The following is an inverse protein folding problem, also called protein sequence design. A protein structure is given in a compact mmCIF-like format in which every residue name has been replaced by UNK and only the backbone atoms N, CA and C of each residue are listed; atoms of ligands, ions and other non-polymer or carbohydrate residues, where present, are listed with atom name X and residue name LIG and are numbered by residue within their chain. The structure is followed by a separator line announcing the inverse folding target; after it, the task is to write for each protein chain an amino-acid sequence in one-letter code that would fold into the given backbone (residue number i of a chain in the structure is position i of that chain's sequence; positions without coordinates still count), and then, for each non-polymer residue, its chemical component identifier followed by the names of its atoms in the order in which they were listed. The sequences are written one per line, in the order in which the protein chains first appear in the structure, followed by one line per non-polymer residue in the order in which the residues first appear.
data_IF_557206257806
#
_entry.id   IF_557206257806
#
_cell.length_a   1.000
_cell.length_b   1.000
_cell.length_c   1.000
_cell.angle_alpha   90.00
_cell.angle_beta   90.00
_cell.angle_gamma   90.00
#
_symmetry.space_group_name_H-M   'P 1'
#
loop_
_entity.id
_entity.type
_entity.pdbx_description
1 polymer ?
#
# COMPACT_ATOMS: atom_id res chain seq x y z
N UNK A 1 -12.50 13.06 -5.52
CA UNK A 1 -12.89 11.64 -5.15
C UNK A 1 -13.20 11.14 -3.87
N UNK A 2 -13.52 12.46 -3.06
CA UNK A 2 -14.25 12.04 -1.70
C UNK A 2 -15.38 11.68 -1.46
N UNK A 3 -15.81 10.71 -0.41
CA UNK A 3 -16.47 9.47 -0.04
C UNK A 3 -16.32 8.24 0.05
N UNK A 4 -17.22 7.37 -0.34
CA UNK A 4 -17.27 6.18 -0.09
C UNK A 4 -16.92 5.50 -1.37
N UNK A 5 -16.53 4.37 -1.81
CA UNK A 5 -15.99 3.72 -2.89
C UNK A 5 -15.91 2.71 -3.34
N UNK A 6 -15.82 1.99 -4.28
CA UNK A 6 -15.58 1.00 -4.63
C UNK A 6 -13.75 0.81 -4.93
N UNK A 7 -12.81 -0.45 -4.20
CA UNK A 7 -11.96 -0.34 -4.58
C UNK A 7 -11.66 -1.91 -5.21
N UNK A 8 -10.51 -1.93 -6.13
CA UNK A 8 -10.19 -3.05 -6.67
C UNK A 8 -8.49 -2.66 -6.74
N UNK A 9 -7.39 -3.61 -6.61
CA UNK A 9 -6.32 -3.64 -5.71
C UNK A 9 -5.52 -4.92 -6.96
N UNK A 10 -4.31 -4.45 -7.65
CA UNK A 10 -3.81 -5.41 -7.82
C UNK A 10 -2.05 -5.12 -7.22
N UNK A 11 -2.09 -6.65 -7.06
CA UNK A 11 -0.62 -5.96 -6.05
C UNK A 11 -0.03 -7.53 -6.68
N UNK A 12 1.41 -6.86 -7.09
CA UNK A 12 2.24 -7.86 -7.81
C UNK A 12 3.20 -7.66 -7.22
N UNK A 13 4.47 -8.90 -6.90
CA UNK A 13 5.35 -9.08 -5.63
C UNK A 13 6.18 -10.10 -6.39
N UNK A 14 7.57 -10.07 -6.50
CA UNK A 14 8.21 -10.56 -6.62
C UNK A 14 9.42 -10.95 -5.50
N UNK A 15 9.42 -12.19 -5.07
CA UNK A 15 10.54 -12.58 -3.91
C UNK A 15 11.06 -13.85 -4.51
N UNK A 16 12.65 -13.96 -4.42
CA UNK A 16 13.51 -14.99 -4.96
C UNK A 16 13.37 -15.27 -6.43
N UNK A 17 12.96 -14.43 -7.06
CA UNK A 17 12.82 -14.96 -8.48
C UNK A 17 11.51 -15.08 -8.86
N UNK A 18 10.15 -15.42 -7.57
CA UNK A 18 9.36 -16.00 -7.91
C UNK A 18 8.11 -14.46 -7.88
N UNK A 19 7.23 -14.64 -9.08
CA UNK A 19 6.33 -13.62 -9.21
C UNK A 19 5.24 -14.20 -8.48
N UNK A 20 4.31 -13.55 -7.25
CA UNK A 20 2.91 -13.64 -7.15
C UNK A 20 2.45 -12.30 -7.40
N UNK A 21 0.99 -12.41 -8.02
CA UNK A 21 -0.02 -11.55 -8.13
C UNK A 21 -1.27 -11.98 -7.31
N UNK A 22 -1.70 -11.05 -6.63
CA UNK A 22 -2.91 -11.05 -5.79
C UNK A 22 -4.24 -9.96 -6.54
N UNK A 23 -5.17 -9.98 -6.53
CA UNK A 23 -6.44 -9.24 -6.63
C UNK A 23 -7.33 -9.28 -6.01
N UNK A 24 -7.82 -7.96 -5.32
CA UNK A 24 -8.51 -7.87 -3.92
C UNK A 24 -9.86 -6.90 -4.52
N UNK A 25 -10.97 -6.99 -3.70
CA UNK A 25 -12.03 -6.08 -3.99
C UNK A 25 -12.88 -5.75 -2.64
N UNK A 26 -13.06 -4.34 -2.75
CA UNK A 26 -13.49 -3.92 -1.88
C UNK A 26 -14.58 -2.79 -1.49
N UNK A 27 -14.58 -2.03 -0.46
CA UNK A 27 -15.01 -0.58 -0.19
C UNK A 27 -13.93 0.14 0.24
N UNK A 28 -13.92 1.73 -0.03
CA UNK A 28 -13.15 2.30 0.57
C UNK A 28 -13.91 4.13 0.95
N UNK A 29 -12.95 4.32 2.33
CA UNK A 29 -13.59 5.76 2.25
C UNK A 29 -12.62 6.69 1.66
N UNK A 30 -12.67 7.37 1.49
CA UNK A 30 -11.41 8.66 0.69
C UNK A 30 -11.82 10.08 1.13
N UNK A 31 -11.12 10.34 1.62
CA UNK A 31 -11.37 11.68 2.61
C UNK A 31 -9.68 12.64 2.08
N UNK A 32 -10.17 13.96 1.88
CA UNK A 32 -9.24 14.94 1.78
C UNK A 32 -8.74 15.64 3.04
N UNK A 33 -7.59 15.77 2.71
CA UNK A 33 -6.74 16.42 4.27
C UNK A 33 -5.80 17.79 4.28
N UNK A 34 -5.39 18.15 5.21
CA UNK A 34 -4.39 19.00 5.07
C UNK A 34 -3.25 18.93 4.76
N UNK A 35 -2.69 17.76 4.84
CA UNK A 35 -1.72 17.50 4.38
C UNK A 35 -1.75 16.56 2.79
N UNK A 36 -2.63 16.38 2.69
CA UNK A 36 -2.96 15.13 0.78
C UNK A 36 -4.27 14.75 1.00
N UNK A 37 -4.23 12.97 1.17
CA UNK A 37 -5.55 12.39 1.09
C UNK A 37 -5.14 11.10 2.38
N UNK A 38 -6.25 10.58 2.24
CA UNK A 38 -6.21 9.50 3.34
C UNK A 38 -7.45 8.21 2.73
N UNK A 39 -6.60 7.21 2.53
CA UNK A 39 -7.84 6.04 2.33
C UNK A 39 -8.15 5.56 3.16
N UNK A 40 -9.06 5.00 3.50
CA UNK A 40 -9.25 3.63 4.83
C UNK A 40 -9.98 2.40 3.76
N UNK A 41 -9.47 1.34 3.94
CA UNK A 41 -10.32 0.44 2.90
C UNK A 41 -10.43 -0.76 3.43
N UNK A 42 -11.28 -2.05 3.32
CA UNK A 42 -11.47 -3.45 3.53
C UNK A 42 -11.82 -4.20 2.21
N UNK A 43 -10.73 -5.43 1.86
CA UNK A 43 -11.22 -5.94 0.94
C UNK A 43 -10.01 -7.06 0.66
N UNK A 44 -11.76 -7.96 0.08
CA UNK A 44 -11.06 -9.51 -0.06
C UNK A 44 -10.45 -10.16 -1.20
N UNK A 45 -9.29 -10.95 -0.73
CA UNK A 45 -8.95 -11.68 -2.22
C UNK A 45 -10.32 -12.65 -3.22
N UNK A 46 -9.89 -11.99 -4.46
CA UNK A 46 -11.36 -12.43 -5.12
C UNK A 46 -10.81 -13.97 -5.60
N UNK A 47 -10.05 -14.70 -5.36
CA UNK A 47 -9.82 -16.09 -5.51
C UNK A 47 -9.79 -17.01 -3.76
N UNK A 48 -9.86 -16.23 -2.65
CA UNK A 48 -10.03 -16.62 -1.20
C UNK A 48 -10.78 -15.39 -0.83
N UNK A 49 -12.15 -15.54 -0.41
CA UNK A 49 -13.05 -14.28 0.22
C UNK A 49 -13.00 -14.38 1.72
N UNK A 50 -12.25 -15.66 2.41
CA UNK A 50 -12.08 -15.76 3.59
C UNK A 50 -10.87 -14.97 4.14
N UNK A 51 -9.89 -14.06 3.07
CA UNK A 51 -8.57 -13.53 3.44
C UNK A 51 -8.79 -11.90 2.99
N UNK A 52 -9.56 -11.44 4.46
CA UNK A 52 -9.95 -9.58 4.40
C UNK A 52 -8.81 -9.27 4.74
N UNK A 53 -8.81 -7.64 3.83
CA UNK A 53 -7.39 -6.97 4.66
C UNK A 53 -8.18 -6.07 4.74
N UNK A 54 -7.73 -5.03 5.96
CA UNK A 54 -7.70 -3.62 6.27
C UNK A 54 -6.83 -2.81 6.30
N UNK A 55 -6.70 -1.71 5.49
CA UNK A 55 -5.41 -0.79 5.75
C UNK A 55 -6.05 0.65 4.99
N UNK A 56 -4.74 1.50 6.00
CA UNK A 56 -4.88 2.91 6.15
C UNK A 56 -3.94 3.64 4.88
N UNK A 57 -4.23 4.37 4.19
CA UNK A 57 -3.34 5.36 3.59
C UNK A 57 -3.41 6.32 3.57
N UNK A 58 -2.22 7.09 4.23
CA UNK A 58 -2.13 8.54 3.80
C UNK A 58 -1.22 9.11 3.11
N UNK A 59 -1.67 9.52 2.13
CA UNK A 59 -0.93 10.29 1.01
C UNK A 59 -0.53 12.05 1.49
N UNK A 60 0.73 12.16 1.38
CA UNK A 60 1.32 13.39 1.54
C UNK A 60 1.69 14.21 0.36
N UNK A 61 0.95 15.33 0.29
CA UNK A 61 1.04 16.21 -1.31
C UNK A 61 2.43 16.65 -1.08
N UNK A 62 3.22 17.29 -0.77
CA UNK A 62 4.14 17.82 -0.72
C UNK A 62 5.30 17.46 -0.27
N UNK A 63 5.40 16.24 0.09
CA UNK A 63 6.34 15.45 0.20
C UNK A 63 6.22 13.82 -0.89
N UNK A 64 5.39 13.79 -1.61
CA UNK A 64 4.91 12.55 -2.19
C UNK A 64 5.22 11.45 -1.28
N UNK A 65 5.10 11.58 -0.03
CA UNK A 65 5.11 10.23 0.69
C UNK A 65 3.91 9.24 0.97
N UNK A 66 4.18 8.08 1.35
CA UNK A 66 2.75 7.13 1.35
C UNK A 66 2.87 6.49 2.64
N UNK A 67 2.42 6.74 4.01
CA UNK A 67 2.28 5.58 4.85
C UNK A 67 0.99 5.15 5.16
N UNK A 68 1.28 3.77 4.62
CA UNK A 68 0.69 2.39 4.83
C UNK A 68 0.65 1.68 6.05
N UNK A 69 -0.42 1.61 6.75
CA UNK A 69 -0.61 0.65 8.00
C UNK A 69 -1.92 -0.49 7.37
N UNK A 70 -1.37 -1.35 7.30
CA UNK A 70 -2.02 -2.74 7.39
C UNK A 70 -2.44 -3.24 8.88
N UNK A 71 -4.40 -2.94 9.42
CA UNK A 71 -4.57 -2.88 10.64
C UNK A 71 -4.11 -4.71 10.79
N UNK A 72 -4.08 -5.60 10.10
CA UNK A 72 -4.32 -7.19 10.76
C UNK A 72 -3.09 -7.67 10.73
N UNK A 73 -1.86 -7.17 10.08
CA UNK A 73 -0.06 -7.55 10.25
C UNK A 73 0.82 -6.37 11.39
N UNK A 74 0.09 -5.21 12.18
CA UNK A 74 0.60 -4.66 12.99
C UNK A 74 1.78 -3.85 12.54
N UNK A 75 2.02 -3.94 11.33
CA UNK A 75 3.08 -2.98 10.99
C UNK A 75 2.67 -2.02 10.00
N UNK A 76 3.57 -0.53 10.05
CA UNK A 76 3.60 0.58 9.41
C UNK A 76 4.71 0.24 7.96
N UNK A 77 4.55 0.78 6.98
CA UNK A 77 5.52 1.56 5.84
C UNK A 77 5.63 2.51 5.80
N UNK A 78 6.04 3.26 5.61
CA UNK A 78 6.62 4.89 5.11
C UNK A 78 7.35 4.54 3.75
N UNK A 79 7.00 5.58 2.56
CA UNK A 79 7.07 5.15 1.36
C UNK A 79 7.91 6.46 0.86
N UNK A 80 8.95 7.15 0.92
CA UNK A 80 9.78 7.90 0.58
C UNK A 80 10.47 8.09 -0.12
N UNK A 81 9.72 8.34 -1.59
CA UNK A 81 10.66 8.23 -2.80
C UNK A 81 11.85 8.88 -2.56
N UNK A 82 12.43 10.02 -1.86
CA UNK A 82 14.01 10.37 -1.56
C UNK A 82 14.18 10.04 -0.62
N UNK A 83 14.10 9.49 0.29
CA UNK A 83 15.08 8.26 1.37
C UNK A 83 14.30 6.93 1.61
N UNK A 84 15.41 6.45 1.73
CA UNK A 84 15.21 4.65 2.21
C UNK A 84 14.70 5.07 4.01
N UNK A 85 13.36 4.30 4.27
CA UNK A 85 12.88 4.49 5.51
C UNK A 85 13.12 2.50 5.79
N UNK A 86 12.93 2.38 7.51
CA UNK A 86 12.81 1.16 7.99
C UNK A 86 11.38 0.90 8.88
N UNK A 87 11.38 -0.45 8.93
CA UNK A 87 10.38 -0.80 9.55
C UNK A 87 10.61 -2.10 9.97
N UNK A 88 9.65 -2.21 11.22
CA UNK A 88 10.32 -3.79 12.34
C UNK A 88 8.85 -4.83 12.13
N UNK A 89 9.25 -5.97 11.97
CA UNK A 89 8.23 -6.76 11.85
C UNK A 89 8.76 -7.75 12.75
N UNK A 90 7.51 -8.50 13.90
CA UNK A 90 7.63 -9.20 14.65
C UNK A 90 7.54 -10.63 14.12
N UNK A 91 8.45 -11.57 14.52
CA UNK A 91 8.30 -12.75 13.82
C UNK A 91 8.07 -13.95 15.27
N UNK A 92 7.99 -15.18 15.04
CA UNK A 92 8.24 -16.08 15.78
C UNK A 92 9.86 -16.10 16.60
N UNK A 93 10.72 -15.86 15.81
CA UNK A 93 12.11 -15.81 16.31
C UNK A 93 12.55 -14.59 16.69
N UNK A 94 11.72 -13.45 16.99
CA UNK A 94 11.83 -11.98 17.33
C UNK A 94 11.97 -10.99 16.39
N UNK A 95 12.21 -9.89 16.41
CA UNK A 95 11.68 -8.49 15.31
C UNK A 95 12.77 -8.67 14.41
N UNK A 96 12.33 -8.22 13.25
CA UNK A 96 12.98 -8.13 12.18
C UNK A 96 13.23 -6.88 11.50
N UNK A 97 14.15 -6.09 11.00
CA UNK A 97 14.12 -4.69 10.66
C UNK A 97 14.42 -4.98 8.87
N UNK A 98 13.22 -4.53 8.06
CA UNK A 98 13.22 -4.86 7.35
C UNK A 98 13.71 -2.82 6.63
N UNK A 99 14.19 -2.73 5.61
CA UNK A 99 14.83 -1.60 4.85
C UNK A 99 13.64 -0.77 3.24
N UNK A 100 12.76 -0.01 3.57
CA UNK A 100 12.18 0.20 2.17
C UNK A 100 12.46 1.17 1.73
N UNK A 101 12.64 0.91 0.30
CA UNK A 101 12.72 2.00 -0.57
C UNK A 101 12.06 1.77 -1.92
N UNK A 102 11.48 3.00 -1.28
CA UNK A 102 10.22 3.23 -2.58
C UNK A 102 10.54 4.00 -3.87
N UNK A 103 10.07 3.24 -5.36
CA UNK A 103 10.31 3.47 -6.20
C UNK A 103 9.19 4.73 -7.12
N UNK A 104 7.65 4.71 -6.67
CA UNK A 104 6.86 4.89 -6.77
C UNK A 104 6.15 5.24 -6.33
N UNK A 105 5.57 6.29 -5.76
CA UNK A 105 4.31 6.89 -4.73
C UNK A 105 3.65 8.04 -5.84
N UNK A 106 2.95 7.59 -6.75
CA UNK A 106 1.51 8.34 -7.37
C UNK A 106 0.37 8.46 -7.12
N UNK A 107 -0.59 8.98 -7.43
CA UNK A 107 -2.06 9.55 -7.51
C UNK A 107 -2.90 10.38 -8.02
N UNK A 108 -4.37 9.87 -8.47
CA UNK A 108 -4.72 10.64 -9.44
C UNK A 108 -6.10 10.44 -8.48
N UNK A 109 -6.20 11.12 -7.64
CA UNK A 109 -7.74 11.64 -6.73
C UNK A 109 -8.51 12.80 -6.81
N UNK A 110 -8.32 13.57 -7.50
CA UNK A 110 -8.78 14.96 -8.37
C UNK A 110 -9.79 14.36 -8.88
N UNK A 111 -10.46 13.45 -9.64
CA UNK A 111 -11.27 13.18 -10.24
C UNK A 111 -12.83 12.73 -9.31
N UNK A 112 -14.13 12.76 -10.26
CA UNK A 112 -15.37 12.86 -9.11
C UNK A 112 -15.66 11.24 -9.10
N UNK A 113 -15.40 10.52 -10.24
CA UNK A 113 -15.87 9.54 -10.22
C UNK A 113 -14.42 7.88 -10.45
N UNK A 114 -13.57 8.56 -10.93
CA UNK A 114 -12.68 7.68 -10.86
C UNK A 114 -11.44 8.24 -9.85
N UNK A 115 -10.57 6.85 -9.21
CA UNK A 115 -9.30 7.57 -8.70
C UNK A 115 -8.35 6.55 -9.34
N UNK A 116 -6.99 6.61 -8.53
CA UNK A 116 -6.06 5.76 -8.95
C UNK A 116 -4.78 6.12 -7.63
N UNK A 117 -4.41 5.11 -7.25
CA UNK A 117 -3.17 4.97 -6.64
C UNK A 117 -2.15 4.23 -6.70
N UNK A 118 -1.22 4.12 -7.49
CA UNK A 118 0.35 3.37 -7.77
C UNK A 118 1.54 3.22 -6.44
N UNK A 119 1.51 2.11 -5.97
CA UNK A 119 2.97 1.98 -5.09
C UNK A 119 3.75 1.13 -6.17
N UNK A 120 4.92 1.61 -5.74
CA UNK A 120 6.27 0.10 -5.77
C UNK A 120 7.38 0.50 -5.15
N UNK A 121 7.60 0.08 -4.50
CA UNK A 121 8.90 -0.34 -3.49
C UNK A 121 9.16 -1.77 -3.38
N UNK A 122 10.09 -1.90 -3.25
CA UNK A 122 11.36 -2.84 -2.50
C UNK A 122 11.55 -2.71 -1.29
N UNK A 123 11.70 -4.29 -0.60
CA UNK A 123 11.69 -4.59 0.69
C UNK A 123 13.66 -5.40 0.79
N UNK A 124 14.14 -4.66 1.76
CA UNK A 124 15.78 -4.72 1.49
C UNK A 124 15.95 -5.77 3.04
N UNK A 125 16.46 -6.57 3.82
CA UNK A 125 17.19 -6.95 4.79
C UNK A 125 18.79 -6.04 4.64
N UNK A 126 19.38 -5.71 5.31
CA UNK A 126 20.36 -4.81 5.01
C UNK A 126 20.31 -4.32 3.65
N UNK A 127 21.43 -4.52 3.14
CA UNK A 127 21.53 -3.64 1.74
C UNK A 127 20.70 -4.86 0.45
N UNK A 128 20.62 -5.72 1.39
CA UNK A 128 20.20 -7.43 0.46
C UNK A 128 18.38 -6.96 -0.06
N UNK A 129 17.95 -7.22 -1.75
CA UNK A 129 16.85 -7.29 -1.74
C UNK A 129 16.08 -8.41 -1.44
N UNK A 130 15.10 -8.26 -0.51
CA UNK A 130 14.23 -9.39 -0.30
C UNK A 130 13.07 -9.42 -1.24
N UNK A 131 12.36 -8.30 -1.27
CA UNK A 131 11.13 -8.81 -2.30
C UNK A 131 10.44 -7.02 -2.91
N UNK A 132 10.02 -7.15 -4.04
CA UNK A 132 9.70 -6.19 -4.95
C UNK A 132 8.41 -6.30 -5.28
N UNK A 133 7.81 -4.85 -4.84
CA UNK A 133 6.44 -4.93 -4.77
C UNK A 133 5.38 -3.87 -5.62
N UNK A 134 4.80 -4.13 -6.40
CA UNK A 134 3.50 -3.06 -7.15
C UNK A 134 2.12 -2.74 -6.94
N UNK A 135 1.76 -2.12 -5.98
CA UNK A 135 0.46 -2.23 -5.66
C UNK A 135 -0.16 -1.04 -6.46
N UNK A 136 -1.64 -1.62 -7.43
CA UNK A 136 -2.16 -0.24 -7.58
C UNK A 136 -3.98 -0.33 -7.78
N UNK A 137 -4.31 0.41 -6.93
CA UNK A 137 -5.90 0.67 -6.12
C UNK A 137 -6.45 1.50 -7.34
N UNK A 138 -7.55 0.59 -7.71
CA UNK A 138 -8.59 1.65 -8.81
C UNK A 138 -9.57 2.22 -7.84
N UNK A 139 -10.15 2.96 -7.78
CA UNK A 139 -11.28 3.27 -7.34
C UNK A 139 -12.27 4.29 -7.96
N UNK A 140 -13.45 3.85 -7.85
CA UNK A 140 -14.39 4.07 -8.12
C UNK A 140 -16.00 3.93 -7.77
N UNK A 141 -16.33 5.82 -7.60
CA UNK A 141 -17.69 5.91 -7.44
C UNK A 141 -19.19 5.48 -7.80
#
# INVERSE_FOLDING_TARGET
MEGNAQIRIASRSVFGGVEDVIRLEGTATVEKTDYGWHLQYEAVNCEDEKSAVRSDIKLETDTRRAIVVNQGEGYGLLLDPAAVTATQIKTPQGSLTLNVKAKEVTWDLAGRKDGSVTLEYMLLVGMQPLSALRISLFLKK
#
